data_IF_779431595354
#
_entry.id   IF_779431595354
#
_cell.length_a   1.000
_cell.length_b   1.000
_cell.length_c   1.000
_cell.angle_alpha   90.00
_cell.angle_beta   90.00
_cell.angle_gamma   90.00
#
_symmetry.space_group_name_H-M   'P 1'
#
loop_
_entity.id
_entity.type
_entity.pdbx_description
1 polymer ?
#
# COMPACT_ATOMS: atom_id res chain seq x y z
N UNK A 1 40.00 16.58 -39.48
CA UNK A 1 39.65 15.38 -38.61
C UNK A 1 37.85 15.48 -37.57
N UNK A 2 37.28 15.66 -39.22
CA UNK A 2 35.72 15.74 -38.70
C UNK A 2 34.57 14.57 -39.72
N UNK A 3 35.16 13.57 -39.64
CA UNK A 3 34.46 12.58 -40.28
C UNK A 3 34.70 11.33 -39.84
N UNK A 4 34.27 11.00 -38.65
CA UNK A 4 33.73 9.02 -38.78
C UNK A 4 32.79 8.89 -36.99
N UNK A 5 32.04 9.67 -37.14
CA UNK A 5 30.90 8.73 -35.91
C UNK A 5 29.45 8.96 -37.02
N UNK A 6 29.46 9.63 -38.07
CA UNK A 6 28.25 9.50 -38.28
C UNK A 6 28.06 8.35 -39.54
N UNK A 7 28.90 7.76 -39.93
CA UNK A 7 28.93 6.61 -41.06
C UNK A 7 28.25 5.17 -40.71
N UNK A 8 28.55 5.00 -39.09
CA UNK A 8 28.61 3.26 -39.26
C UNK A 8 26.87 3.51 -38.34
N UNK A 9 25.70 4.11 -39.30
CA UNK A 9 24.40 4.52 -39.12
C UNK A 9 23.72 4.05 -40.48
N UNK A 10 24.72 3.28 -41.71
CA UNK A 10 23.90 3.13 -43.21
C UNK A 10 24.49 1.69 -43.18
N UNK A 11 24.10 0.11 -43.03
CA UNK A 11 24.28 -0.68 -43.26
C UNK A 11 23.06 -1.98 -42.67
N UNK A 12 22.10 -1.34 -42.13
CA UNK A 12 21.09 -2.13 -41.77
C UNK A 12 20.30 -0.92 -41.69
N UNK A 13 19.18 -0.86 -42.44
CA UNK A 13 18.06 0.23 -42.23
C UNK A 13 17.09 0.46 -41.05
N UNK A 14 17.04 -0.24 -39.82
CA UNK A 14 16.86 -0.33 -38.89
C UNK A 14 17.76 1.23 -37.72
N UNK A 15 17.05 1.85 -38.12
CA UNK A 15 17.31 2.97 -36.95
C UNK A 15 16.70 2.41 -35.89
N UNK A 16 18.19 2.47 -34.80
CA UNK A 16 17.89 1.93 -33.44
C UNK A 16 16.83 3.27 -32.49
N UNK A 17 15.83 3.39 -32.56
CA UNK A 17 15.33 3.85 -31.90
C UNK A 17 15.40 4.28 -30.33
N UNK A 18 15.56 4.92 -29.49
CA UNK A 18 16.13 5.37 -28.11
C UNK A 18 15.29 4.68 -27.29
N UNK A 19 15.61 3.97 -26.29
CA UNK A 19 15.11 2.72 -25.30
C UNK A 19 13.61 3.03 -24.71
N UNK A 20 13.37 4.89 -24.65
CA UNK A 20 12.45 5.32 -24.04
C UNK A 20 11.51 5.05 -24.93
N UNK A 21 11.54 5.30 -26.90
CA UNK A 21 10.28 4.99 -27.14
C UNK A 21 10.01 3.74 -27.29
N UNK A 22 10.92 2.84 -27.36
CA UNK A 22 10.62 1.19 -26.87
C UNK A 22 9.97 0.88 -25.55
N UNK A 23 10.18 1.63 -24.79
CA UNK A 23 9.77 1.07 -23.67
C UNK A 23 8.22 1.81 -23.35
N UNK A 24 8.33 3.23 -24.01
CA UNK A 24 6.84 3.51 -24.32
C UNK A 24 6.16 2.74 -25.29
N UNK A 25 6.84 2.51 -26.48
CA UNK A 25 5.78 1.86 -27.12
C UNK A 25 5.26 0.39 -26.36
N UNK A 26 5.76 -0.46 -25.89
CA UNK A 26 5.88 -1.32 -25.14
C UNK A 26 4.95 -1.31 -24.40
N UNK A 27 4.50 -0.28 -23.50
CA UNK A 27 3.84 0.05 -22.12
C UNK A 27 2.22 0.12 -23.05
N UNK A 28 2.07 1.29 -24.17
CA UNK A 28 1.01 2.07 -25.04
C UNK A 28 0.89 0.27 -25.59
N UNK A 29 1.60 -0.02 -26.19
CA UNK A 29 0.90 -1.92 -26.40
C UNK A 29 0.58 -2.90 -25.83
N UNK A 30 0.55 -2.53 -24.35
CA UNK A 30 -0.87 -3.25 -23.52
C UNK A 30 -1.64 -2.98 -23.76
N UNK A 31 -2.79 -3.77 -23.92
CA UNK A 31 -4.20 -3.70 -23.97
C UNK A 31 -4.38 -3.50 -22.96
N UNK A 32 -5.79 -2.20 -22.86
CA UNK A 32 -6.26 -2.23 -21.88
C UNK A 32 -5.63 -1.03 -20.35
N UNK A 33 -4.67 -0.70 -21.05
CA UNK A 33 -3.72 0.01 -20.21
C UNK A 33 -3.93 1.22 -19.79
N UNK A 34 -4.87 2.08 -20.64
CA UNK A 34 -5.94 2.78 -20.13
C UNK A 34 -6.75 2.96 -18.90
N UNK A 35 -7.30 1.64 -18.66
CA UNK A 35 -8.02 1.38 -17.36
C UNK A 35 -7.08 1.47 -16.17
N UNK A 36 -6.07 0.71 -16.57
CA UNK A 36 -4.66 0.55 -15.06
C UNK A 36 -4.61 1.90 -14.83
N UNK A 37 -4.39 2.76 -15.81
CA UNK A 37 -4.22 4.65 -15.25
C UNK A 37 -5.61 5.38 -15.07
N UNK A 38 -6.62 4.99 -15.44
CA UNK A 38 -7.62 5.57 -14.57
C UNK A 38 -8.05 5.18 -13.77
N UNK A 39 -7.74 3.92 -13.04
CA UNK A 39 -8.46 3.85 -12.08
C UNK A 39 -7.63 4.09 -10.71
N UNK A 40 -6.41 3.80 -11.02
CA UNK A 40 -4.75 4.59 -10.66
C UNK A 40 -5.28 6.13 -10.31
N UNK A 41 -5.84 6.69 -10.60
CA UNK A 41 -5.77 8.63 -11.10
C UNK A 41 -6.81 8.46 -10.25
N UNK A 42 -8.35 7.68 -10.06
CA UNK A 42 -8.66 8.02 -9.06
C UNK A 42 -8.68 7.50 -7.67
N UNK A 43 -7.85 6.50 -7.37
CA UNK A 43 -7.39 6.14 -6.32
C UNK A 43 -6.60 7.41 -5.39
N UNK A 44 -6.06 7.61 -6.51
CA UNK A 44 -4.87 9.16 -6.04
C UNK A 44 -5.79 10.16 -5.89
N UNK A 45 -7.12 10.17 -6.49
CA UNK A 45 -7.78 11.65 -6.38
C UNK A 45 -8.16 11.28 -4.49
N UNK A 46 -8.80 10.45 -4.73
CA UNK A 46 -9.19 9.50 -3.13
C UNK A 46 -8.13 9.99 -1.84
N UNK A 47 -6.65 9.50 -2.11
CA UNK A 47 -5.33 9.68 -1.27
C UNK A 47 -5.34 11.27 -1.38
N UNK A 48 -4.82 12.08 -2.15
CA UNK A 48 -5.41 13.26 -2.55
C UNK A 48 -6.25 14.15 -1.16
N UNK A 49 -7.73 13.67 -1.64
CA UNK A 49 -8.61 14.55 -0.79
C UNK A 49 -8.58 14.20 1.02
N UNK A 50 -8.09 12.90 1.08
CA UNK A 50 -7.98 12.44 2.54
C UNK A 50 -6.93 13.07 3.30
N UNK A 51 -6.05 13.12 2.59
CA UNK A 51 -4.90 13.68 3.18
C UNK A 51 -5.15 15.09 2.99
N UNK A 52 -6.26 15.94 2.24
CA UNK A 52 -5.85 17.63 2.96
C UNK A 52 -7.61 16.97 3.84
N UNK A 53 -8.05 16.88 4.11
CA UNK A 53 -9.10 16.53 5.02
C UNK A 53 -8.10 16.13 6.10
N UNK A 54 -7.48 15.59 6.27
CA UNK A 54 -6.42 14.85 7.85
C UNK A 54 -5.73 16.42 7.83
N UNK A 55 -5.03 16.81 7.07
CA UNK A 55 -4.43 18.42 7.36
C UNK A 55 -4.97 19.04 8.14
N UNK A 56 -6.42 19.70 7.23
CA UNK A 56 -7.22 20.65 7.52
C UNK A 56 -7.50 20.52 9.45
N UNK A 57 -8.08 18.72 9.45
CA UNK A 57 -8.62 18.65 10.52
C UNK A 57 -7.49 19.00 11.98
N UNK A 58 -6.94 18.34 11.36
CA UNK A 58 -5.28 18.52 12.61
C UNK A 58 -4.54 19.86 12.36
N UNK A 59 -4.87 20.89 11.25
CA UNK A 59 -4.35 22.35 11.65
C UNK A 59 -5.63 23.34 12.38
N UNK A 60 -6.50 22.92 12.37
CA UNK A 60 -7.98 23.55 13.16
C UNK A 60 -8.29 22.22 14.75
N UNK A 61 -8.01 22.22 14.70
CA UNK A 61 -7.53 20.90 15.94
C UNK A 61 -6.34 21.69 16.78
N UNK A 62 -6.57 22.47 17.52
CA UNK A 62 -5.13 23.24 18.27
C UNK A 62 -4.69 21.61 19.40
N UNK A 63 -3.59 21.39 18.84
CA UNK A 63 -2.53 20.61 19.90
C UNK A 63 -2.95 19.10 20.61
N UNK A 64 -1.82 18.50 19.81
CA UNK A 64 -1.43 17.27 21.06
C UNK A 64 -2.60 15.85 20.88
N UNK A 65 -3.67 15.93 20.22
CA UNK A 65 -4.24 14.67 20.11
C UNK A 65 -3.92 13.41 19.01
N UNK A 66 -2.20 13.35 19.03
CA UNK A 66 -2.32 12.22 19.01
C UNK A 66 -2.36 11.15 19.96
N UNK A 67 -3.09 9.49 19.38
CA UNK A 67 -3.16 8.92 19.96
C UNK A 67 -2.32 8.08 20.24
N UNK A 68 -1.55 7.86 21.71
CA UNK A 68 -0.42 7.11 21.60
C UNK A 68 -0.37 5.54 21.04
N UNK A 69 1.14 6.15 19.97
CA UNK A 69 0.61 4.69 19.64
C UNK A 69 0.83 3.20 20.06
N UNK A 70 0.06 1.98 19.74
CA UNK A 70 0.10 0.71 20.64
C UNK A 70 1.47 0.56 21.07
N UNK A 71 2.56 0.03 20.14
CA UNK A 71 3.93 -0.28 20.11
C UNK A 71 4.61 1.23 19.38
N UNK A 72 5.52 1.39 20.23
CA UNK A 72 6.76 2.39 19.66
C UNK A 72 7.30 2.46 18.30
N UNK A 73 7.33 0.85 18.35
CA UNK A 73 7.90 0.03 17.02
C UNK A 73 6.63 -0.42 15.76
N UNK A 74 5.55 -0.17 15.86
CA UNK A 74 5.14 -0.09 14.75
C UNK A 74 4.48 1.42 14.65
N UNK A 75 4.26 2.20 15.17
CA UNK A 75 5.04 3.72 15.08
C UNK A 75 5.87 3.82 14.43
N UNK A 76 7.06 3.68 14.63
CA UNK A 76 8.50 4.12 13.78
C UNK A 76 8.19 2.89 12.02
N UNK A 77 7.60 2.04 12.23
CA UNK A 77 7.56 1.50 11.06
C UNK A 77 6.97 2.04 9.96
N UNK A 78 5.78 2.47 10.72
CA UNK A 78 4.57 3.69 9.85
C UNK A 78 4.94 4.45 9.59
N UNK A 79 6.20 5.44 10.49
CA UNK A 79 6.48 6.54 9.94
C UNK A 79 7.90 6.53 9.27
N UNK A 80 8.77 5.34 9.03
CA UNK A 80 9.64 4.70 8.12
C UNK A 80 8.82 4.78 6.69
N UNK A 81 7.52 3.97 6.64
CA UNK A 81 6.94 3.79 5.41
C UNK A 81 6.43 5.15 5.10
N UNK A 82 5.68 6.19 6.13
CA UNK A 82 5.18 7.19 5.31
C UNK A 82 6.31 8.59 4.99
N UNK A 83 7.65 8.36 5.46
CA UNK A 83 9.17 9.02 4.64
C UNK A 83 9.41 8.49 3.64
N UNK A 84 9.22 6.88 3.32
CA UNK A 84 9.29 6.50 2.11
C UNK A 84 8.66 6.62 1.14
N UNK A 85 7.26 6.72 1.25
CA UNK A 85 6.42 7.24 0.47
C UNK A 85 6.29 8.51 -0.10
N UNK A 86 6.70 9.62 0.76
CA UNK A 86 7.15 10.86 0.41
C UNK A 86 8.59 11.15 -0.27
N UNK A 87 9.51 10.06 -0.34
CA UNK A 87 10.35 10.01 -1.09
C UNK A 87 9.72 9.66 -2.59
N UNK A 88 8.86 8.96 -2.30
CA UNK A 88 8.57 7.85 -3.73
C UNK A 88 8.10 9.30 -5.03
N UNK A 89 6.65 9.67 -3.54
CA UNK A 89 6.26 11.10 -4.77
C UNK A 89 6.86 12.29 -5.02
N UNK A 90 8.09 12.46 -4.13
CA UNK A 90 8.95 13.48 -4.84
C UNK A 90 10.14 13.06 -5.80
N UNK A 91 10.29 12.00 -5.81
CA UNK A 91 10.74 11.16 -6.89
C UNK A 91 9.59 11.14 -8.03
N UNK A 92 8.88 10.81 -8.20
CA UNK A 92 8.20 10.95 -9.35
C UNK A 92 7.91 11.85 -9.66
N UNK A 93 7.94 13.05 -8.85
CA UNK A 93 7.68 14.69 -9.37
C UNK A 93 8.86 15.01 -10.20
N UNK A 94 10.01 14.43 -9.36
CA UNK A 94 11.15 14.54 -10.26
C UNK A 94 11.50 13.88 -11.28
N UNK A 95 10.89 12.64 -11.79
CA UNK A 95 10.71 12.04 -13.07
C UNK A 95 10.01 13.31 -13.79
N UNK A 96 8.74 13.54 -13.82
CA UNK A 96 7.75 14.10 -14.81
C UNK A 96 8.38 15.39 -14.76
N UNK A 97 9.30 15.92 -14.15
CA UNK A 97 10.08 17.75 -14.15
C UNK A 97 11.46 17.51 -14.87
N UNK A 98 12.03 15.82 -14.72
CA UNK A 98 12.95 15.53 -15.83
C UNK A 98 12.69 15.16 -17.12
N UNK A 99 11.52 14.23 -17.75
CA UNK A 99 11.04 14.31 -18.61
C UNK A 99 10.32 15.80 -19.16
N UNK A 100 9.87 16.37 -18.45
CA UNK A 100 9.66 18.19 -18.78
C UNK A 100 10.73 18.58 -19.81
N UNK A 101 11.90 18.79 -19.23
CA UNK A 101 13.10 19.36 -19.31
C UNK A 101 13.63 18.53 -20.58
N UNK A 102 13.83 17.11 -20.55
CA UNK A 102 14.07 16.51 -21.63
C UNK A 102 15.72 16.21 -21.29
N UNK A 103 15.55 15.58 -19.63
CA UNK A 103 17.01 15.32 -19.44
C UNK A 103 17.11 14.15 -19.49
N UNK A 104 17.73 13.33 -20.54
CA UNK A 104 17.26 12.37 -20.93
C UNK A 104 18.05 11.03 -19.84
N UNK A 105 19.49 11.21 -19.38
CA UNK A 105 20.16 10.22 -18.63
C UNK A 105 19.37 10.13 -17.04
N UNK A 106 18.81 11.63 -16.65
CA UNK A 106 18.54 11.86 -15.38
C UNK A 106 17.19 11.34 -15.55
N UNK A 107 16.73 10.95 -16.35
CA UNK A 107 15.17 10.77 -16.38
C UNK A 107 15.69 9.09 -16.10
N UNK A 108 16.40 8.39 -16.52
CA UNK A 108 16.68 6.81 -16.56
C UNK A 108 16.71 6.40 -15.28
N UNK A 109 18.41 7.39 -14.90
CA UNK A 109 18.48 7.17 -13.42
C UNK A 109 16.89 7.33 -12.25
N UNK A 110 16.41 8.05 -12.35
CA UNK A 110 15.23 8.23 -11.79
C UNK A 110 14.49 7.14 -11.44
N UNK A 111 14.07 6.80 -12.60
CA UNK A 111 13.23 5.80 -13.07
C UNK A 111 13.75 4.36 -12.39
N UNK A 112 14.99 4.08 -12.36
CA UNK A 112 15.27 2.95 -11.81
C UNK A 112 15.32 3.07 -10.15
N UNK A 113 15.46 4.52 -9.86
CA UNK A 113 15.58 4.32 -8.43
C UNK A 113 13.93 4.01 -7.79
N UNK A 114 12.91 4.66 -8.80
CA UNK A 114 11.82 4.74 -8.42
C UNK A 114 11.06 3.16 -8.56
N UNK A 115 11.52 2.46 -9.48
CA UNK A 115 11.11 1.14 -9.71
C UNK A 115 11.33 0.27 -8.38
N UNK A 116 12.78 0.07 -7.30
CA UNK A 116 13.38 0.00 -6.89
C UNK A 116 12.67 0.79 -5.25
N UNK A 117 12.23 1.58 -5.56
CA UNK A 117 11.65 2.32 -4.05
C UNK A 117 9.84 1.60 -4.22
N UNK A 118 9.15 1.55 -5.35
CA UNK A 118 8.03 1.08 -5.11
C UNK A 118 7.67 -0.46 -4.50
N UNK A 119 8.74 -1.31 -4.82
CA UNK A 119 8.98 -2.94 -4.45
C UNK A 119 9.40 -2.49 -3.51
N UNK A 120 10.24 -1.79 -2.50
CA UNK A 120 10.78 -1.29 -1.11
C UNK A 120 9.70 -0.89 0.18
N UNK A 121 8.84 0.11 -0.69
CA UNK A 121 7.35 0.41 -0.13
C UNK A 121 6.56 -0.52 -0.10
N UNK A 122 6.34 -1.91 -0.76
CA UNK A 122 5.29 -2.70 -1.29
C UNK A 122 5.38 -3.80 0.08
N UNK A 123 7.00 -4.15 0.07
CA UNK A 123 7.37 -5.22 1.40
C UNK A 123 6.65 -4.29 2.70
N UNK A 124 7.06 -3.15 2.94
CA UNK A 124 6.55 -2.11 4.08
C UNK A 124 4.86 -2.58 4.42
N UNK A 125 4.49 -1.83 3.12
CA UNK A 125 3.11 -2.18 3.41
C UNK A 125 2.42 -3.88 3.78
N UNK A 126 2.75 -4.66 2.74
CA UNK A 126 2.42 -6.19 3.15
C UNK A 126 3.12 -6.60 4.80
N UNK A 127 4.46 -6.28 5.02
CA UNK A 127 4.79 -6.38 6.78
C UNK A 127 3.70 -5.99 7.38
N UNK A 128 3.45 -4.96 7.76
CA UNK A 128 2.40 -3.88 7.78
C UNK A 128 1.00 -4.66 7.82
N UNK A 129 0.31 -4.94 6.82
CA UNK A 129 -0.58 -5.78 6.87
C UNK A 129 -0.77 -7.26 8.21
N UNK A 130 0.46 -8.16 7.12
CA UNK A 130 0.61 -9.46 8.28
C UNK A 130 0.96 -9.16 9.79
N UNK A 131 1.20 -7.72 10.07
CA UNK A 131 1.85 -7.73 11.54
C UNK A 131 0.06 -7.07 12.15
N UNK A 132 -0.71 -6.31 11.52
CA UNK A 132 -1.89 -5.55 11.98
C UNK A 132 -3.17 -6.51 11.65
N UNK A 133 -2.85 -7.86 11.31
CA UNK A 133 -3.98 -9.05 10.87
C UNK A 133 -3.59 -10.13 12.31
N UNK A 134 -2.27 -10.32 12.32
CA UNK A 134 -1.64 -10.86 13.79
C UNK A 134 -2.52 -10.45 15.27
N UNK A 135 -1.88 -9.15 14.77
CA UNK A 135 -2.35 -8.32 15.81
C UNK A 135 -4.02 -8.72 16.33
N UNK A 136 -5.19 -8.66 15.19
CA UNK A 136 -6.21 -8.84 15.57
C UNK A 136 -6.49 -9.90 16.00
N UNK A 137 -5.82 -11.35 15.36
CA UNK A 137 -6.04 -12.47 15.69
C UNK A 137 -5.77 -12.88 17.35
N UNK A 138 -4.24 -12.24 17.57
CA UNK A 138 -4.17 -12.71 19.05
C UNK A 138 -5.53 -11.84 19.93
N UNK A 139 -5.83 -10.76 19.69
CA UNK A 139 -6.92 -10.39 20.78
C UNK A 139 -7.92 -10.50 20.48
N UNK A 140 -8.53 -11.29 19.09
CA UNK A 140 -9.26 -12.31 19.62
C UNK A 140 -9.61 -13.29 19.96
N UNK A 141 -8.44 -13.65 20.30
CA UNK A 141 -8.07 -15.25 21.14
C UNK A 141 -8.17 -14.70 22.57
N UNK A 142 -7.38 -13.76 22.67
CA UNK A 142 -7.57 -13.17 24.52
C UNK A 142 -8.81 -13.00 24.67
N UNK A 143 -9.39 -12.44 23.92
CA UNK A 143 -11.14 -11.83 24.70
C UNK A 143 -11.84 -13.46 24.58
N UNK A 144 -11.83 -14.08 23.49
CA UNK A 144 -12.28 -15.29 23.56
C UNK A 144 -12.01 -16.35 25.08
N UNK A 145 -10.99 -16.47 25.03
CA UNK A 145 -10.79 -17.53 25.49
C UNK A 145 -10.06 -17.08 27.36
N UNK A 146 -10.24 -15.60 27.97
CA UNK A 146 -9.94 -15.20 28.72
C UNK A 146 -8.24 -15.07 28.88
N UNK A 147 -7.48 -15.51 27.99
CA UNK A 147 -6.23 -14.98 28.20
C UNK A 147 -5.51 -13.68 28.09
N UNK A 148 -5.03 -13.34 29.20
CA UNK A 148 -4.17 -11.95 29.16
C UNK A 148 -2.87 -12.41 28.56
N UNK A 149 -2.77 -11.97 27.42
CA UNK A 149 -1.53 -12.42 26.65
C UNK A 149 -0.76 -10.68 26.09
N UNK A 150 -0.63 -9.94 27.43
CA UNK A 150 0.53 -9.20 27.09
C UNK A 150 1.38 -8.90 26.25
N UNK A 151 1.32 -8.37 24.94
CA UNK A 151 1.64 -7.88 23.89
C UNK A 151 3.17 -6.77 24.30
N UNK A 152 3.78 -7.66 24.76
CA UNK A 152 5.44 -7.39 24.95
C UNK A 152 5.90 -6.73 23.94
N UNK A 153 6.80 -6.03 24.18
CA UNK A 153 7.81 -5.44 22.84
C UNK A 153 8.71 -6.77 22.50
N UNK A 154 8.63 -7.27 22.93
CA UNK A 154 9.92 -8.81 22.13
C UNK A 154 9.23 -9.90 21.18
N UNK A 155 7.30 -9.66 21.90
CA UNK A 155 7.06 -9.91 20.93
C UNK A 155 6.91 -9.29 19.54
N UNK A 156 6.76 -8.19 19.84
CA UNK A 156 6.60 -6.97 18.29
C UNK A 156 7.95 -6.98 17.73
N UNK A 157 9.17 -7.27 18.56
CA UNK A 157 10.27 -7.71 17.70
C UNK A 157 10.29 -9.04 17.39
N UNK A 158 10.23 -9.69 17.69
CA UNK A 158 9.67 -11.16 16.75
C UNK A 158 8.99 -11.17 15.97
N UNK A 159 8.09 -10.68 15.78
CA UNK A 159 6.98 -10.78 15.23
C UNK A 159 7.37 -9.66 13.45
N UNK A 160 7.76 -8.73 14.07
CA UNK A 160 8.61 -7.96 12.98
C UNK A 160 9.67 -8.50 11.65
N UNK A 161 10.94 -9.03 13.02
CA UNK A 161 11.75 -9.93 12.13
C UNK A 161 11.45 -11.11 11.24
N UNK A 162 10.05 -11.91 11.76
CA UNK A 162 9.50 -13.43 11.35
C UNK A 162 8.68 -12.62 9.97
N UNK A 163 8.22 -11.53 10.09
CA UNK A 163 7.58 -11.00 9.12
C UNK A 163 8.17 -10.32 7.89
N UNK A 164 9.35 -9.79 7.93
CA UNK A 164 10.46 -9.24 7.38
C UNK A 164 11.10 -10.89 6.51
N UNK A 165 11.31 -11.63 7.23
CA UNK A 165 11.76 -12.90 6.81
C UNK A 165 11.10 -13.48 5.94
N UNK A 166 9.88 -13.75 6.09
CA UNK A 166 8.60 -13.84 5.46
C UNK A 166 8.44 -13.60 4.23
N UNK A 167 8.11 -11.99 4.33
CA UNK A 167 8.15 -11.35 2.77
C UNK A 167 9.69 -11.02 1.95
N UNK A 168 10.55 -11.20 2.24
CA UNK A 168 11.94 -11.46 1.65
C UNK A 168 11.88 -12.08 1.18
N UNK A 169 12.11 -13.38 1.75
CA UNK A 169 12.03 -14.75 0.89
C UNK A 169 11.15 -15.17 -0.15
N UNK A 170 9.30 -14.47 0.39
CA UNK A 170 8.71 -14.80 -0.89
C UNK A 170 8.82 -13.97 -1.83
N UNK A 171 9.29 -12.55 -2.10
CA UNK A 171 9.70 -11.90 -2.82
C UNK A 171 11.19 -12.88 -3.62
N UNK A 172 12.03 -13.04 -2.73
CA UNK A 172 13.38 -13.81 -3.28
C UNK A 172 12.86 -15.01 -4.08
N UNK A 173 11.95 -15.97 -3.90
CA UNK A 173 11.58 -17.02 -4.57
C UNK A 173 10.76 -16.58 -5.94
N UNK A 174 10.27 -15.05 -6.01
CA UNK A 174 9.57 -14.82 -7.43
C UNK A 174 10.32 -14.49 -8.10
N UNK A 175 11.49 -13.98 -7.48
CA UNK A 175 12.63 -13.42 -8.53
C UNK A 175 13.23 -14.54 -8.95
N UNK A 176 13.51 -15.69 -8.60
CA UNK A 176 14.28 -16.89 -9.08
C UNK A 176 13.45 -17.50 -9.81
N UNK A 177 11.93 -17.40 -9.74
CA UNK A 177 10.89 -17.87 -10.79
C UNK A 177 11.01 -17.16 -11.86
N UNK A 178 10.42 -16.02 -11.59
CA UNK A 178 10.58 -15.11 -12.91
C UNK A 178 12.03 -15.49 -13.78
N UNK A 179 13.35 -15.42 -13.33
CA UNK A 179 14.14 -16.03 -14.19
C UNK A 179 14.22 -17.17 -14.72
N UNK A 180 13.75 -18.23 -14.01
CA UNK A 180 13.69 -19.57 -14.46
C UNK A 180 12.84 -19.87 -15.66
N UNK A 181 11.78 -18.88 -15.65
CA UNK A 181 10.55 -18.81 -16.24
C UNK A 181 10.19 -18.03 -17.32
N UNK A 182 11.77 -17.39 -18.04
CA UNK A 182 11.97 -16.70 -18.79
C UNK A 182 11.53 -16.55 -20.39
N UNK A 183 11.05 -17.55 -21.04
CA UNK A 183 10.10 -17.91 -22.01
C UNK A 183 8.81 -17.43 -22.24
N UNK A 184 7.83 -17.79 -20.75
CA UNK A 184 6.60 -17.41 -20.32
C UNK A 184 6.20 -16.37 -20.68
N UNK A 185 5.01 -15.63 -20.77
CA UNK A 185 3.91 -14.40 -21.03
C UNK A 185 4.03 -13.55 -19.76
N UNK A 186 4.41 -12.41 -19.67
CA UNK A 186 4.54 -11.55 -18.22
C UNK A 186 2.85 -11.87 -17.61
N UNK A 187 1.98 -12.65 -18.12
CA UNK A 187 0.99 -12.69 -17.56
C UNK A 187 1.05 -13.79 -16.49
N UNK A 188 1.32 -14.63 -16.79
CA UNK A 188 2.16 -15.89 -15.87
C UNK A 188 2.81 -15.53 -14.40
N UNK A 189 3.40 -14.89 -14.90
CA UNK A 189 4.23 -14.57 -13.45
C UNK A 189 3.71 -13.66 -12.93
N UNK A 190 2.96 -12.67 -13.46
CA UNK A 190 1.65 -12.29 -12.74
C UNK A 190 0.77 -12.63 -11.59
N UNK A 191 0.49 -14.15 -12.64
CA UNK A 191 -0.76 -14.36 -12.05
C UNK A 191 -0.07 -15.67 -10.72
N UNK A 192 1.26 -16.28 -10.70
CA UNK A 192 2.32 -16.92 -9.30
C UNK A 192 1.69 -15.53 -8.58
N UNK A 193 2.04 -14.52 -9.06
CA UNK A 193 2.53 -13.70 -7.67
C UNK A 193 1.08 -12.98 -7.16
N UNK A 194 0.14 -12.69 -7.88
CA UNK A 194 -1.00 -12.35 -7.28
C UNK A 194 -1.76 -13.70 -6.26
N UNK A 195 -1.14 -15.12 -6.76
CA UNK A 195 -1.55 -15.96 -5.83
C UNK A 195 -0.52 -16.01 -4.37
N UNK A 196 0.25 -15.68 -4.49
CA UNK A 196 1.20 -15.38 -3.27
C UNK A 196 0.41 -14.16 -2.49
N UNK A 197 0.51 -13.59 -3.16
CA UNK A 197 -0.30 -12.09 -2.66
C UNK A 197 -1.92 -12.54 -1.69
N UNK A 198 -2.75 -13.09 -2.74
CA UNK A 198 -3.83 -13.89 -1.92
C UNK A 198 -3.36 -14.43 -0.77
N UNK A 199 -2.75 -15.28 -0.11
CA UNK A 199 -2.39 -15.35 0.98
C UNK A 199 -2.52 -14.29 2.47
N UNK A 200 -1.31 -13.34 2.33
CA UNK A 200 -1.86 -12.27 3.08
C UNK A 200 -3.08 -11.31 2.86
N UNK A 201 -3.55 -11.44 1.88
CA UNK A 201 -5.31 -10.83 1.59
C UNK A 201 -5.94 -12.03 2.54
N UNK A 202 -5.97 -13.08 2.24
CA UNK A 202 -6.79 -14.16 3.21
C UNK A 202 -6.54 -13.65 4.67
N UNK A 203 -5.20 -14.32 4.60
CA UNK A 203 -5.08 -13.92 6.63
C UNK A 203 -5.41 -12.13 7.25
N UNK A 204 -5.51 -11.26 6.06
CA UNK A 204 -6.26 -10.09 6.53
C UNK A 204 -7.95 -10.18 6.44
N UNK A 205 -8.51 -11.33 5.68
CA UNK A 205 -9.97 -11.25 5.41
C UNK A 205 -10.32 -11.64 6.35
N UNK A 206 -9.50 -12.88 7.26
CA UNK A 206 -9.70 -13.85 8.46
C UNK A 206 -9.69 -12.99 9.72
N UNK A 207 -8.53 -11.92 10.07
CA UNK A 207 -8.31 -11.26 10.75
C UNK A 207 -9.45 -10.21 11.78
N UNK A 208 -10.04 -9.91 10.11
CA UNK A 208 -11.36 -9.07 9.92
C UNK A 208 -12.67 -9.54 10.99
N UNK A 209 -12.59 -10.84 9.98
CA UNK A 209 -13.68 -11.88 10.55
C UNK A 209 -13.50 -12.34 12.07
N UNK A 210 -12.47 -12.08 12.49
CA UNK A 210 -12.42 -12.57 14.06
C UNK A 210 -12.82 -11.66 14.74
N UNK A 211 -12.55 -10.36 13.96
CA UNK A 211 -12.57 -8.86 15.52
C UNK A 211 -13.80 -8.70 14.65
N UNK A 212 -14.63 -8.62 14.02
CA UNK A 212 -16.37 -8.99 13.89
C UNK A 212 -17.07 -8.75 14.99
N UNK A 213 -17.30 -9.93 15.43
CA UNK A 213 -17.81 -10.22 16.96
C UNK A 213 -17.61 -8.96 18.16
N UNK A 214 -16.09 -8.81 18.23
CA UNK A 214 -15.77 -7.91 19.37
C UNK A 214 -16.45 -6.30 19.13
N UNK A 215 -16.41 -6.16 17.68
CA UNK A 215 -16.67 -4.67 17.77
C UNK A 215 -18.50 -4.80 18.13
N UNK A 216 -19.44 -5.57 18.50
CA UNK A 216 -20.66 -5.33 18.48
C UNK A 216 -20.61 -5.57 20.51
N UNK A 217 -19.72 -6.35 20.51
CA UNK A 217 -19.81 -6.87 21.97
C UNK A 217 -19.78 -5.41 23.12
N UNK A 218 -20.90 -5.36 23.78
CA UNK A 218 -21.27 -3.99 24.26
C UNK A 218 -20.16 -4.07 25.75
N UNK A 219 -19.24 -4.78 26.17
CA UNK A 219 -18.75 -4.83 27.39
C UNK A 219 -17.31 -4.70 27.45
N UNK A 220 -16.69 -4.33 26.54
CA UNK A 220 -15.00 -4.00 26.44
C UNK A 220 -14.59 -2.82 26.46
N UNK A 221 -13.56 -2.50 27.44
CA UNK A 221 -12.87 -1.23 27.62
C UNK A 221 -11.69 -1.81 26.55
N UNK A 222 -11.78 -2.03 25.06
CA UNK A 222 -10.33 -1.96 24.50
C UNK A 222 -9.60 -0.52 24.76
N UNK A 223 -8.46 -0.37 24.53
CA UNK A 223 -7.46 0.74 24.70
C UNK A 223 -7.59 1.63 23.38
N UNK A 224 -8.08 2.92 23.48
CA UNK A 224 -7.81 3.51 22.17
C UNK A 224 -7.13 3.34 21.30
N UNK A 225 -5.71 3.06 21.27
CA UNK A 225 -4.80 2.51 20.33
C UNK A 225 -4.67 1.24 19.66
N UNK A 226 -5.39 0.36 20.53
CA UNK A 226 -5.62 -1.18 19.69
C UNK A 226 -6.91 -1.22 18.84
N UNK A 227 -8.26 -0.20 19.41
CA UNK A 227 -9.11 0.07 18.33
C UNK A 227 -8.66 1.21 16.95
N UNK A 228 -7.52 1.58 17.30
CA UNK A 228 -7.72 2.33 15.99
C UNK A 228 -6.85 1.16 15.04
N UNK A 229 -6.29 0.43 15.66
CA UNK A 229 -5.64 -1.12 14.66
C UNK A 229 -6.12 -1.79 14.43
N UNK A 230 -7.70 -2.26 14.95
CA UNK A 230 -8.16 -3.02 14.61
C UNK A 230 -9.44 -2.71 13.57
N UNK A 231 -9.53 -0.90 13.94
CA UNK A 231 -11.03 -0.13 12.35
C UNK A 231 -9.96 -0.16 11.25
N UNK A 232 -8.70 0.50 11.31
CA UNK A 232 -7.60 0.16 10.43
C UNK A 232 -7.56 -1.25 9.53
N UNK A 233 -7.37 -2.32 10.42
CA UNK A 233 -7.71 -3.87 9.73
C UNK A 233 -9.45 -4.15 9.19
N UNK A 234 -9.94 -3.94 9.91
CA UNK A 234 -11.32 -4.00 8.93
C UNK A 234 -11.50 -2.88 7.53
N UNK A 235 -11.31 -1.84 7.92
CA UNK A 235 -11.02 -0.70 6.85
C UNK A 235 -10.99 -1.20 6.12
N UNK A 236 -9.38 -1.63 6.33
CA UNK A 236 -8.48 -2.27 4.74
C UNK A 236 -9.49 -3.78 4.01
N UNK A 237 -9.86 -4.55 4.78
CA UNK A 237 -10.57 -5.61 4.36
C UNK A 237 -11.88 -5.27 3.50
N UNK A 238 -12.88 -4.23 4.06
CA UNK A 238 -13.87 -4.00 3.19
C UNK A 238 -13.56 -2.99 2.37
N UNK A 239 -12.52 -2.39 1.84
CA UNK A 239 -12.19 -1.60 0.58
C UNK A 239 -11.66 -2.52 -0.19
N UNK A 240 -10.73 -3.30 0.50
CA UNK A 240 -10.31 -4.81 -0.41
C UNK A 240 -11.26 -5.33 -0.66
N UNK A 241 -12.22 -5.89 -0.38
CA UNK A 241 -13.50 -6.62 -0.64
C UNK A 241 -14.28 -5.77 -2.08
N UNK A 242 -15.13 -4.25 -1.47
CA UNK A 242 -15.77 -3.64 -2.47
C UNK A 242 -14.38 -3.63 -3.98
N UNK A 243 -12.90 -3.36 -3.62
CA UNK A 243 -12.11 -3.31 -4.94
C UNK A 243 -11.81 -4.87 -6.07
N UNK A 244 -12.33 -6.01 -4.71
CA UNK A 244 -12.85 -7.13 -5.47
C UNK A 244 -13.86 -7.04 -6.43
N UNK A 245 -14.79 -6.86 -5.91
CA UNK A 245 -16.40 -6.48 -6.65
C UNK A 245 -15.93 -5.81 -7.94
N UNK A 246 -15.74 -4.46 -8.01
CA UNK A 246 -15.27 -3.82 -8.37
C UNK A 246 -14.42 -4.11 -9.96
N UNK A 247 -13.35 -5.08 -9.13
CA UNK A 247 -12.41 -5.85 -10.85
C UNK A 247 -13.13 -6.81 -11.25
N UNK A 248 -13.80 -7.11 -10.48
CA UNK A 248 -14.94 -8.33 -11.24
C UNK A 248 -15.94 -7.81 -12.08
N UNK A 249 -16.65 -6.81 -11.91
CA UNK A 249 -17.44 -6.35 -12.60
C UNK A 249 -16.71 -5.70 -13.76
N UNK A 250 -15.26 -5.09 -13.88
CA UNK A 250 -14.89 -4.49 -15.12
C UNK A 250 -13.93 -5.63 -15.89
N UNK A 251 -13.94 -6.88 -15.43
CA UNK A 251 -13.82 -7.70 -16.07
C UNK A 251 -14.53 -8.29 -16.56
N UNK A 252 -15.85 -8.25 -16.39
CA UNK A 252 -17.23 -9.07 -16.93
C UNK A 252 -17.57 -7.56 -18.19
N UNK A 253 -16.75 -6.36 -18.44
CA UNK A 253 -17.04 -5.52 -19.34
C UNK A 253 -15.70 -6.11 -20.36
N UNK A 254 -14.70 -6.94 -20.01
CA UNK A 254 -14.01 -7.31 -21.03
C UNK A 254 -12.04 -7.19 -21.44
N UNK A 255 -11.67 -6.30 -19.53
CA UNK A 255 -10.34 -6.00 -19.52
C UNK A 255 -9.98 -6.61 -18.84
N UNK A 256 -8.37 -7.00 -19.44
CA UNK A 256 -7.31 -8.03 -19.34
C UNK A 256 -7.11 -8.42 -18.05
N UNK A 257 -7.31 -9.88 -17.74
CA UNK A 257 -7.43 -10.37 -16.13
C UNK A 257 -5.70 -9.37 -15.66
N UNK A 258 -4.51 -9.64 -16.52
CA UNK A 258 -3.51 -9.17 -16.08
C UNK A 258 -3.27 -7.77 -15.76
N UNK A 259 -3.59 -7.20 -15.93
CA UNK A 259 -4.29 -5.37 -15.75
C UNK A 259 -5.09 -5.01 -14.69
N UNK A 260 -5.90 -6.14 -14.47
CA UNK A 260 -6.86 -6.55 -13.22
C UNK A 260 -5.58 -6.60 -11.98
N UNK A 261 -4.88 -7.69 -12.04
CA UNK A 261 -4.19 -8.30 -11.48
C UNK A 261 -3.31 -7.60 -10.97
N UNK A 262 -2.73 -6.65 -11.89
CA UNK A 262 -1.39 -5.21 -11.72
C UNK A 262 -1.78 -4.00 -11.02
N UNK A 263 -3.09 -3.88 -11.38
CA UNK A 263 -4.06 -2.65 -10.52
C UNK A 263 -4.52 -3.39 -8.61
N UNK A 264 -4.71 -4.49 -8.35
CA UNK A 264 -5.40 -4.98 -7.47
C UNK A 264 -3.72 -5.40 -6.38
N UNK A 265 -3.02 -5.27 -7.15
CA UNK A 265 -1.35 -5.59 -6.40
C UNK A 265 -0.72 -4.07 -5.88
N UNK A 266 -0.66 -3.08 -7.02
CA UNK A 266 -0.38 -1.21 -6.81
C UNK A 266 -1.55 -1.04 -6.14
N UNK A 267 -2.31 -1.07 -5.53
CA UNK A 267 -3.73 -0.40 -4.89
C UNK A 267 -2.90 -0.14 -3.63
N UNK A 268 -2.57 -1.06 -2.93
CA UNK A 268 -2.25 -1.34 -1.42
C UNK A 268 -1.10 0.08 -1.09
N UNK A 269 -0.35 0.33 -2.14
CA UNK A 269 0.42 1.36 -2.03
C UNK A 269 -0.11 3.09 -1.46
N UNK A 270 -1.80 2.92 -2.11
CA UNK A 270 -2.25 4.38 -2.27
C UNK A 270 -3.87 3.59 -0.64
N UNK A 271 -4.13 2.50 -1.07
CA UNK A 271 -5.35 2.06 -0.10
C UNK A 271 -4.65 2.00 1.51
N UNK A 272 -3.57 1.79 1.65
CA UNK A 272 -2.92 1.56 2.91
C UNK A 272 -2.72 2.80 3.85
N UNK A 273 -1.75 4.00 3.19
CA UNK A 273 -2.39 5.39 3.64
C UNK A 273 -3.84 6.15 4.19
N UNK A 274 -4.21 5.83 2.89
CA UNK A 274 -5.83 5.92 3.22
C UNK A 274 -6.53 5.95 4.51
N UNK A 275 -6.62 4.59 4.00
CA UNK A 275 -6.70 4.08 5.36
C UNK A 275 -6.61 4.04 6.92
N UNK A 276 -4.98 4.50 6.87
CA UNK A 276 -4.45 4.97 8.25
C UNK A 276 -5.16 6.31 8.57
N UNK A 277 -4.99 7.44 7.51
CA UNK A 277 -5.59 8.69 7.41
C UNK A 277 -7.21 8.60 8.14
N UNK A 278 -7.98 7.76 7.41
CA UNK A 278 -9.13 7.86 7.56
C UNK A 278 -9.60 7.50 9.27
N UNK A 279 -8.45 6.14 9.43
CA UNK A 279 -8.72 6.10 10.74
C UNK A 279 -8.18 7.00 11.74
N UNK A 280 -7.52 8.04 11.83
CA UNK A 280 -6.48 8.90 12.70
C UNK A 280 -8.38 9.73 12.65
N UNK A 281 -8.96 10.39 11.26
CA UNK A 281 -9.71 11.01 11.58
C UNK A 281 -10.82 10.70 12.27
N UNK A 282 -11.26 9.60 12.18
CA UNK A 282 -12.45 8.73 13.33
C UNK A 282 -11.91 9.25 14.48
N UNK A 283 -10.99 8.75 14.76
CA UNK A 283 -10.36 8.72 16.17
C UNK A 283 -10.44 10.16 16.77
N UNK A 284 -10.05 10.84 15.90
CA UNK A 284 -10.11 12.51 16.32
C UNK A 284 -11.82 13.00 16.05
N UNK A 285 -12.50 12.90 16.02
CA UNK A 285 -14.05 12.71 16.16
C UNK A 285 -14.78 12.13 17.13
N UNK A 286 -14.72 10.70 17.12
CA UNK A 286 -15.25 10.08 18.46
C UNK A 286 -14.50 11.13 19.90
N UNK A 287 -13.10 11.79 19.79
CA UNK A 287 -12.74 12.14 21.00
C UNK A 287 -13.48 13.40 20.90
N UNK A 288 -14.00 14.52 19.97
CA UNK A 288 -14.23 15.67 20.23
C UNK A 288 -16.01 15.45 21.13
N UNK A 289 -16.65 14.54 19.79
CA UNK A 289 -17.61 14.26 20.89
C UNK A 289 -17.97 14.10 22.06
N UNK A 290 -17.08 12.67 22.70
CA UNK A 290 -16.99 12.71 24.29
C UNK A 290 -16.60 14.28 24.97
N UNK A 291 -15.77 14.96 24.55
CA UNK A 291 -15.41 16.03 25.15
C UNK A 291 -16.76 17.29 25.60
N UNK A 292 -17.78 17.29 24.04
CA UNK A 292 -18.42 18.38 23.98
C UNK A 292 -20.02 17.35 24.91
N UNK A 293 -19.56 15.96 25.08
CA UNK A 293 -20.77 15.95 25.96
C UNK A 293 -20.38 15.92 27.44
N UNK A 294 -19.29 15.83 27.46
CA UNK A 294 -18.81 15.85 29.28
C UNK A 294 -18.92 17.90 29.88
N UNK A 295 -18.49 18.17 28.70
CA UNK A 295 -18.80 19.74 29.03
C UNK A 295 -20.79 19.85 29.36
N UNK A 296 -21.08 19.23 28.90
CA UNK A 296 -23.12 19.79 28.77
C UNK A 296 -23.14 19.04 29.86
N UNK A 297 -22.47 18.04 30.53
CA UNK A 297 -23.01 17.17 31.59
C UNK A 297 -22.41 18.01 33.08
N UNK A 298 -21.53 18.94 33.03
CA UNK A 298 -20.92 19.67 34.04
C UNK A 298 -21.89 20.97 33.98
N UNK A 299 -22.56 20.96 33.29
CA UNK A 299 -23.57 22.50 32.95
C UNK A 299 -24.61 22.07 33.80
N UNK A 300 -25.70 20.94 33.96
CA UNK A 300 -26.74 20.45 34.78
C UNK A 300 -26.66 20.19 36.40
#
# INVERSE_FOLDING_TARGET
MNATLSEISNSTGKQVKPWRDKFFESISSIKDIEWFFGLLVVLFSCYLVVFLLHIVMYKWGKKDRRVAPLSPLLAKLYQVKEKVHMILQLLVACYAGSNFFHFTWTTYAVLFTISGLICVVWMFIEMYVILISIFCITKYYNHTYSGSVELTTDFWKAAIRLTCWFVTMKNLVFLLWGTYDSQDELTKILSYFFGLYLSTQLLLALSALSFFPICFARRQEIAPAERILCIQNMLLTALKIVLIFLLIFINYCGVEDGILCAFFLVSDILLLPIVVKISEIISICIKQEHATVDLHMEEI
#
